data_IF_804440114791
#
_entry.id   IF_804440114791
#
_cell.length_a   1.000
_cell.length_b   1.000
_cell.length_c   1.000
_cell.angle_alpha   90.00
_cell.angle_beta   90.00
_cell.angle_gamma   90.00
#
_symmetry.space_group_name_H-M   'P 1'
#
loop_
_entity.id
_entity.type
_entity.pdbx_description
1 polymer ?
#
# COMPACT_ATOMS: atom_id res chain seq x y z
N UNK A 1 -3.69 9.88 12.26
CA UNK A 1 -3.43 10.19 10.95
C UNK A 1 -2.02 9.72 10.61
N UNK A 2 -1.01 9.41 11.05
CA UNK A 2 0.13 8.61 10.46
C UNK A 2 -0.19 7.29 10.19
N UNK A 3 -1.02 6.37 11.00
CA UNK A 3 -1.52 5.18 10.94
C UNK A 3 -2.23 4.89 9.72
N UNK A 4 -2.76 5.77 9.37
CA UNK A 4 -4.19 5.82 8.20
C UNK A 4 -3.18 6.39 7.24
N UNK A 5 -2.43 7.06 7.08
CA UNK A 5 -1.64 7.29 5.85
C UNK A 5 -0.37 5.88 5.80
N UNK A 6 0.57 5.72 6.44
CA UNK A 6 1.00 4.34 6.28
C UNK A 6 0.56 3.20 6.03
N UNK A 7 -0.83 3.06 6.79
CA UNK A 7 -1.80 1.75 6.25
C UNK A 7 -2.07 1.97 4.18
N UNK A 8 -2.73 2.92 3.61
CA UNK A 8 -2.77 3.20 2.91
C UNK A 8 -1.66 3.18 1.66
N UNK A 9 -0.73 3.55 2.16
CA UNK A 9 0.80 3.30 1.38
C UNK A 9 0.69 1.84 1.28
N UNK A 10 0.97 1.30 2.00
CA UNK A 10 1.30 -0.25 2.19
C UNK A 10 -0.10 -0.88 1.03
N UNK A 11 -1.11 -0.91 1.60
CA UNK A 11 -2.19 -1.34 0.68
C UNK A 11 -2.00 -1.40 -0.84
N UNK A 12 -1.26 -0.20 -0.83
CA UNK A 12 -1.14 -0.05 -2.77
C UNK A 12 -0.35 -0.94 -2.84
N UNK A 13 0.41 -1.80 -1.94
CA UNK A 13 0.99 -3.36 -1.85
C UNK A 13 0.40 -4.25 -2.28
N UNK A 14 -1.03 -4.45 -2.00
CA UNK A 14 -1.78 -5.39 -1.75
C UNK A 14 -2.41 -6.34 -3.16
N UNK A 15 -2.28 -5.47 -4.11
CA UNK A 15 -2.07 -6.40 -5.24
C UNK A 15 -1.34 -7.76 -5.59
N UNK A 16 -0.14 -6.61 -5.60
CA UNK A 16 1.54 -7.39 -5.90
C UNK A 16 1.97 -9.02 -4.49
N UNK A 17 0.91 -8.58 -3.36
CA UNK A 17 1.35 -9.21 -2.66
C UNK A 17 0.27 -10.56 -2.55
N UNK A 18 -0.96 -10.56 -3.18
CA UNK A 18 -1.92 -11.41 -3.45
C UNK A 18 -1.38 -12.53 -4.72
N UNK A 19 -0.89 -11.40 -5.82
CA UNK A 19 -0.60 -12.41 -6.89
C UNK A 19 0.91 -13.77 -6.59
N UNK A 20 1.57 -12.78 -5.13
CA UNK A 20 2.62 -14.14 -4.98
C UNK A 20 1.96 -14.87 -3.52
N UNK A 21 1.28 -14.72 -3.15
CA UNK A 21 0.36 -15.87 -2.18
C UNK A 21 1.25 -15.23 -0.66
N UNK A 22 1.11 -13.83 -0.61
CA UNK A 22 1.51 -12.71 0.27
C UNK A 22 0.27 -13.15 0.94
N UNK A 23 -0.17 -12.73 2.50
CA UNK A 23 -1.25 -12.17 2.95
C UNK A 23 -0.83 -10.84 3.78
N UNK A 24 -2.01 -9.98 3.50
CA UNK A 24 -1.52 -8.38 3.94
C UNK A 24 -2.36 -8.50 5.43
N UNK A 25 -2.03 -8.49 6.76
CA UNK A 25 -2.21 -8.37 8.04
C UNK A 25 -2.30 -7.37 8.47
N UNK A 26 -3.49 -6.59 9.16
CA UNK A 26 -3.42 -5.58 10.19
C UNK A 26 -3.95 -6.23 11.43
N UNK A 27 -3.22 -5.42 12.48
CA UNK A 27 -3.66 -5.69 14.31
C UNK A 27 -3.81 -4.55 14.69
N UNK A 28 -4.87 -4.01 14.66
CA UNK A 28 -5.18 -2.44 15.54
C UNK A 28 -5.54 -3.30 16.68
N UNK A 29 -5.08 -2.45 17.92
CA UNK A 29 -4.96 -2.29 19.47
C UNK A 29 -6.54 -2.36 20.67
N UNK A 30 -7.13 -1.72 19.54
CA UNK A 30 -8.41 -0.65 20.18
C UNK A 30 -9.72 -0.98 18.70
N UNK A 31 -10.54 -0.79 19.12
CA UNK A 31 -11.78 -1.02 18.75
C UNK A 31 -12.37 0.68 18.50
N UNK A 32 -12.01 1.38 19.00
CA UNK A 32 -12.06 2.62 18.80
C UNK A 32 -11.27 3.39 17.28
N UNK A 33 -12.48 3.98 16.14
CA UNK A 33 -11.92 4.35 15.26
C UNK A 33 -11.64 3.14 14.22
N UNK A 34 -11.86 1.76 14.16
CA UNK A 34 -11.77 0.98 13.42
C UNK A 34 -13.43 1.07 12.37
N UNK A 35 -14.20 1.25 12.71
CA UNK A 35 -15.64 1.63 12.11
C UNK A 35 -15.34 2.56 10.56
N UNK A 36 -14.54 3.86 11.16
CA UNK A 36 -14.01 4.66 10.53
C UNK A 36 -12.60 4.77 9.13
N UNK A 37 -11.75 3.58 9.88
CA UNK A 37 -10.54 2.82 9.21
C UNK A 37 -11.22 1.77 8.20
N UNK A 38 -12.25 1.34 8.54
CA UNK A 38 -12.46 0.24 6.91
C UNK A 38 -13.62 0.77 6.26
N UNK A 39 -14.57 1.82 6.75
CA UNK A 39 -14.93 2.67 5.94
C UNK A 39 -14.94 3.71 4.87
N UNK A 40 -13.40 4.33 5.62
CA UNK A 40 -12.81 4.74 4.49
C UNK A 40 -11.50 4.03 3.69
N UNK A 41 -11.61 2.80 4.08
CA UNK A 41 -10.67 1.76 3.38
C UNK A 41 -9.19 2.13 3.47
N UNK A 42 -8.83 2.50 4.49
CA UNK A 42 -7.36 2.94 4.85
C UNK A 42 -6.25 1.58 4.85
N UNK A 43 -6.86 0.08 4.32
CA UNK A 43 -6.43 -1.05 4.78
C UNK A 43 -6.91 -1.68 3.40
N UNK A 44 -6.27 -2.60 2.71
CA UNK A 44 -6.30 -3.17 2.13
C UNK A 44 -6.66 -5.01 2.00
N UNK A 45 -6.14 -5.12 3.08
CA UNK A 45 -5.85 -6.81 3.84
C UNK A 45 -7.10 -6.98 4.93
N UNK A 46 -6.32 -8.28 5.71
CA UNK A 46 -7.38 -8.41 6.96
C UNK A 46 -7.32 -7.67 7.51
N UNK A 47 -8.09 -7.44 9.15
CA UNK A 47 -7.86 -6.79 10.00
C UNK A 47 -8.31 -7.64 11.04
N UNK A 48 -7.39 -7.16 12.14
CA UNK A 48 -7.95 -8.07 13.70
C UNK A 48 -7.82 -6.89 14.36
N UNK A 49 -8.43 -7.25 15.80
CA UNK A 49 -8.27 -6.39 17.05
C UNK A 49 -8.04 -7.03 18.01
N UNK A 50 -6.61 -6.63 18.57
CA UNK A 50 -5.75 -6.99 19.93
C UNK A 50 -6.21 -5.96 21.05
N UNK A 51 -7.33 -6.30 21.77
CA UNK A 51 -7.54 -5.49 22.59
C UNK A 51 -6.97 -5.73 23.80
N UNK A 52 -6.35 -6.78 23.90
CA UNK A 52 -5.43 -7.34 24.97
C UNK A 52 -4.16 -6.84 25.23
N UNK A 53 -3.80 -6.39 23.88
CA UNK A 53 -2.27 -5.88 23.67
C UNK A 53 -0.87 -6.82 23.75
N UNK A 54 -1.55 -8.57 23.12
CA UNK A 54 -0.33 -9.88 23.52
C UNK A 54 0.58 -9.42 22.24
N UNK A 55 0.02 -9.42 21.26
CA UNK A 55 0.69 -9.11 19.85
C UNK A 55 1.92 -7.92 20.40
N UNK A 56 1.32 -7.31 20.55
CA UNK A 56 2.02 -5.46 20.50
C UNK A 56 3.39 -5.89 22.06
N UNK A 57 2.79 -6.34 22.83
CA UNK A 57 4.01 -7.01 24.09
C UNK A 57 4.83 -8.16 23.37
N UNK A 58 4.05 -9.15 22.87
CA UNK A 58 5.17 -10.54 22.72
C UNK A 58 6.24 -9.93 21.16
N UNK A 59 5.36 -8.88 20.50
CA UNK A 59 6.64 -8.42 19.52
C UNK A 59 7.68 -7.13 19.95
N UNK A 60 7.80 -6.87 21.16
CA UNK A 60 8.27 -5.95 22.18
C UNK A 60 8.07 -4.35 21.53
N UNK A 61 6.96 -4.57 21.03
CA UNK A 61 6.72 -2.69 20.94
C UNK A 61 6.16 -1.82 21.91
N UNK A 62 6.42 -0.95 21.84
CA UNK A 62 6.92 0.20 23.15
C UNK A 62 6.25 1.47 22.71
N UNK A 63 5.13 1.97 24.19
CA UNK A 63 4.67 3.27 23.65
C UNK A 63 5.52 4.36 23.76
N UNK A 64 5.60 5.18 22.89
CA UNK A 64 6.32 6.30 22.86
C UNK A 64 6.10 7.22 24.12
N UNK A 65 7.39 7.47 24.96
CA UNK A 65 7.75 7.95 26.14
C UNK A 65 7.74 9.87 25.05
N UNK A 66 7.39 10.56 25.89
CA UNK A 66 7.72 11.51 25.66
C UNK A 66 8.99 12.59 26.23
N UNK A 67 9.17 12.16 27.18
CA UNK A 67 10.52 12.46 27.70
C UNK A 67 11.60 11.93 27.48
N UNK A 68 11.45 10.64 26.42
CA UNK A 68 12.87 10.38 26.11
C UNK A 68 13.82 11.10 24.14
N UNK A 69 12.38 12.25 24.10
CA UNK A 69 12.72 13.44 23.34
C UNK A 69 13.30 14.54 23.71
N UNK A 70 14.27 14.76 23.42
CA UNK A 70 14.52 16.40 23.53
C UNK A 70 13.15 17.27 22.94
N UNK A 71 13.11 18.02 23.89
CA UNK A 71 12.34 19.54 23.49
C UNK A 71 11.60 19.81 22.14
N UNK A 72 12.97 20.54 21.30
CA UNK A 72 12.91 20.87 20.05
C UNK A 72 13.00 19.50 19.26
N UNK A 73 12.67 18.64 19.40
CA UNK A 73 12.43 17.52 18.53
C UNK A 73 11.18 17.08 18.38
N UNK A 74 10.12 17.12 19.42
CA UNK A 74 8.90 17.22 19.77
C UNK A 74 8.26 18.56 19.11
N UNK A 75 8.64 19.34 19.18
CA UNK A 75 8.26 20.72 18.60
C UNK A 75 8.48 20.54 16.74
N UNK A 76 9.41 20.04 16.46
CA UNK A 76 9.14 20.12 15.06
C UNK A 76 8.34 18.94 14.24
N UNK A 77 8.14 17.52 14.71
CA UNK A 77 7.37 16.60 14.73
C UNK A 77 6.25 17.06 14.43
N UNK A 78 5.31 17.87 16.04
CA UNK A 78 4.21 18.08 16.30
C UNK A 78 3.69 19.76 14.73
N UNK A 79 4.33 20.53 14.54
CA UNK A 79 4.95 20.92 12.96
C UNK A 79 4.42 20.25 11.78
N UNK A 80 5.31 19.85 11.67
CA UNK A 80 5.16 18.87 10.33
C UNK A 80 3.74 18.07 10.22
N UNK A 81 3.11 17.48 11.05
CA UNK A 81 2.19 17.13 10.99
C UNK A 81 0.53 17.66 11.45
N UNK A 82 0.80 18.75 11.82
CA UNK A 82 -0.29 19.90 11.30
C UNK A 82 -0.14 19.82 9.79
N UNK A 83 1.04 19.89 9.16
CA UNK A 83 1.06 20.56 7.68
C UNK A 83 0.74 19.49 7.08
N UNK A 84 1.22 18.04 7.27
CA UNK A 84 0.95 16.75 6.11
C UNK A 84 -0.73 16.41 6.46
N UNK A 85 -1.63 16.71 7.55
CA UNK A 85 -2.58 16.03 7.88
C UNK A 85 -3.43 17.19 7.18
N UNK A 86 -3.29 18.20 6.80
CA UNK A 86 -4.08 19.69 6.23
C UNK A 86 -3.62 19.18 4.94
N UNK A 87 -2.55 19.12 4.33
CA UNK A 87 -2.29 18.65 2.71
C UNK A 87 -3.02 17.47 2.66
N UNK A 88 -3.18 16.34 3.28
CA UNK A 88 -3.88 14.88 2.64
C UNK A 88 -5.73 14.91 2.86
N UNK A 89 -6.09 15.92 3.28
CA UNK A 89 -7.45 15.97 4.10
C UNK A 89 -7.54 14.99 5.00
N UNK A 90 -7.15 14.53 6.02
CA UNK A 90 -6.74 13.45 7.23
C UNK A 90 -6.52 14.18 8.29
N UNK A 91 -8.04 14.42 8.86
CA UNK A 91 -8.26 15.17 10.07
C UNK A 91 -6.90 14.33 11.06
N UNK A 92 -6.44 14.53 11.92
CA UNK A 92 -6.35 14.17 13.24
C UNK A 92 -7.49 14.42 14.45
N UNK A 93 -8.53 12.95 14.83
CA UNK A 93 -8.94 12.73 15.89
C UNK A 93 -7.21 12.22 16.74
N UNK A 94 -7.46 13.14 17.85
CA UNK A 94 -6.29 12.64 19.17
C UNK A 94 -7.38 11.41 19.86
N UNK A 95 -7.67 10.94 19.15
CA UNK A 95 -8.88 9.81 19.60
C UNK A 95 -8.22 8.42 19.69
N UNK A 96 -7.94 8.08 20.63
CA UNK A 96 -7.29 6.96 20.63
C UNK A 96 -5.73 7.02 21.75
N UNK A 97 -4.56 6.05 21.54
CA UNK A 97 -3.47 6.37 22.05
C UNK A 97 -2.28 6.96 20.99
N UNK A 98 -2.50 7.93 20.56
CA UNK A 98 -1.54 8.76 19.99
C UNK A 98 -0.10 8.78 20.43
N UNK A 99 0.21 8.15 21.13
CA UNK A 99 2.01 7.28 21.74
C UNK A 99 2.09 6.23 21.60
N UNK A 100 0.95 5.21 20.91
CA UNK A 100 1.02 3.93 20.70
C UNK A 100 2.21 4.04 19.49
N UNK A 101 3.59 3.52 19.38
CA UNK A 101 4.10 2.89 18.38
C UNK A 101 3.88 1.56 17.69
N UNK A 102 4.06 1.08 16.91
CA UNK A 102 3.93 -0.17 16.65
C UNK A 102 5.14 -0.82 15.61
N UNK A 103 4.92 -1.49 14.54
CA UNK A 103 5.85 -1.89 13.80
C UNK A 103 4.94 -2.80 12.94
N UNK A 104 6.33 -3.35 12.12
CA UNK A 104 6.23 -4.40 11.10
C UNK A 104 6.81 -5.83 10.79
N UNK A 105 6.15 -6.70 10.62
CA UNK A 105 6.77 -8.30 10.33
C UNK A 105 6.79 -8.57 9.21
N UNK A 106 7.73 -9.83 8.67
CA UNK A 106 7.67 -10.23 7.52
C UNK A 106 7.49 -11.41 8.17
N UNK A 107 6.85 -11.86 7.94
CA UNK A 107 7.01 -13.83 8.47
C UNK A 107 6.59 -14.65 7.13
N UNK A 108 8.01 -15.50 6.75
CA UNK A 108 7.47 -16.90 6.16
C UNK A 108 7.14 -18.17 6.44
N UNK A 109 7.23 -18.73 5.35
CA UNK A 109 6.23 -20.53 5.76
C UNK A 109 7.11 -20.82 6.77
N UNK A 110 6.20 -21.39 7.68
CA UNK A 110 6.62 -21.89 8.84
C UNK A 110 6.99 -21.02 10.30
N UNK A 111 6.51 -20.30 9.95
CA UNK A 111 6.65 -18.70 11.08
C UNK A 111 8.00 -18.02 11.12
N UNK A 112 8.71 -18.48 10.04
CA UNK A 112 10.41 -17.68 10.08
C UNK A 112 10.11 -16.26 9.64
N UNK A 113 11.05 -15.35 10.98
CA UNK A 113 10.61 -14.06 10.48
C UNK A 113 12.19 -13.58 9.60
N UNK A 114 11.06 -12.94 8.70
CA UNK A 114 12.38 -12.49 7.67
C UNK A 114 12.69 -11.13 7.88
N UNK A 115 11.61 -9.84 8.22
CA UNK A 115 11.96 -8.84 8.16
C UNK A 115 11.19 -8.60 9.44
N UNK A 116 11.89 -7.25 10.32
CA UNK A 116 11.16 -6.77 11.68
C UNK A 116 11.47 -5.28 11.83
N UNK A 117 10.74 -4.55 11.59
CA UNK A 117 10.73 -2.88 11.92
C UNK A 117 10.10 -2.71 13.18
N UNK A 118 10.68 -2.04 13.85
CA UNK A 118 9.86 -1.14 15.16
C UNK A 118 10.17 -0.16 15.25
N UNK A 119 8.81 0.56 15.55
CA UNK A 119 8.78 1.92 15.35
C UNK A 119 9.75 2.85 16.60
N UNK A 120 10.06 3.79 16.25
CA UNK A 120 11.26 4.34 17.32
C UNK A 120 10.28 5.67 17.77
N UNK A 121 9.69 6.53 16.49
CA UNK A 121 8.46 7.24 16.15
C UNK A 121 7.30 7.43 15.92
N UNK A 122 6.36 8.07 16.29
CA UNK A 122 4.82 8.02 15.98
C UNK A 122 4.94 7.90 14.33
N UNK A 123 6.12 8.68 13.65
CA UNK A 123 5.93 9.07 12.36
C UNK A 123 6.43 8.19 11.16
N UNK A 124 7.54 6.98 12.03
CA UNK A 124 8.21 6.18 11.39
C UNK A 124 7.38 4.91 11.01
N UNK A 125 7.96 4.63 9.60
CA UNK A 125 7.36 3.23 9.02
C UNK A 125 8.52 2.52 8.39
N UNK A 126 8.27 0.94 7.97
CA UNK A 126 8.82 0.25 7.02
C UNK A 126 9.02 0.52 5.78
N UNK A 127 9.85 0.86 5.33
CA UNK A 127 9.74 1.29 3.81
C UNK A 127 9.79 0.16 2.72
N UNK A 128 8.64 0.56 1.55
CA UNK A 128 8.07 -0.34 0.87
C UNK A 128 9.19 -1.16 0.25
N UNK A 129 10.36 -0.71 0.14
CA UNK A 129 11.40 -1.09 -1.12
C UNK A 129 11.85 -2.26 -0.34
N UNK A 130 12.23 -2.26 1.46
CA UNK A 130 12.67 -2.76 2.20
C UNK A 130 12.09 -4.49 2.84
N UNK A 131 10.25 -3.96 2.32
CA UNK A 131 9.45 -5.46 2.67
C UNK A 131 9.34 -6.15 1.26
N UNK A 132 9.32 -5.69 0.39
CA UNK A 132 9.39 -6.23 -0.91
C UNK A 132 10.59 -7.03 -1.24
N UNK A 133 12.09 -6.22 -0.38
CA UNK A 133 13.26 -7.20 -0.79
C UNK A 133 12.81 -8.07 0.37
N UNK A 134 12.53 -8.01 1.53
CA UNK A 134 12.17 -9.29 2.15
C UNK A 134 11.70 -10.27 2.12
N UNK A 135 10.72 -10.36 1.20
CA UNK A 135 9.99 -11.25 0.23
C UNK A 135 10.80 -11.91 -1.22
N UNK A 136 11.81 -10.98 -1.44
CA UNK A 136 12.28 -11.37 -2.98
C UNK A 136 11.54 -11.28 -3.99
N UNK A 137 10.81 -9.78 -3.63
CA UNK A 137 9.97 -9.00 -4.71
C UNK A 137 10.76 -8.01 -5.17
N UNK A 138 12.00 -7.51 -5.21
CA UNK A 138 12.75 -6.31 -5.28
C UNK A 138 12.71 -5.73 -6.84
N UNK A 139 12.65 -6.66 -7.52
CA UNK A 139 12.73 -6.98 -9.04
C UNK A 139 11.66 -6.45 -9.44
N UNK A 140 10.70 -5.93 -9.43
CA UNK A 140 9.26 -6.02 -9.76
C UNK A 140 8.59 -4.88 -9.20
N UNK A 141 9.53 -3.58 -9.06
CA UNK A 141 9.18 -2.28 -8.97
C UNK A 141 9.06 -1.51 -10.70
N UNK A 142 7.95 -2.08 -11.42
CA UNK A 142 7.27 -1.66 -12.46
C UNK A 142 8.02 -2.50 -14.12
N UNK A 143 7.00 -3.22 -13.72
CA UNK A 143 7.13 -4.37 -14.89
C UNK A 143 5.86 -4.43 -15.71
N UNK A 144 5.44 -2.88 -16.46
CA UNK A 144 4.13 -2.52 -16.63
C UNK A 144 4.53 -3.32 -18.60
N UNK A 145 5.00 -4.77 -18.22
CA UNK A 145 5.18 -5.63 -19.36
C UNK A 145 4.00 -6.74 -19.02
N UNK A 146 2.71 -5.71 -20.09
CA UNK A 146 1.78 -6.98 -20.95
C UNK A 146 2.19 -8.09 -21.58
N UNK A 147 1.86 -9.58 -20.25
CA UNK A 147 2.05 -10.46 -20.96
C UNK A 147 0.80 -10.99 -21.97
N UNK A 148 1.18 -10.69 -22.80
CA UNK A 148 0.67 -11.65 -23.95
C UNK A 148 1.55 -12.28 -25.21
N UNK A 149 2.89 -12.28 -25.10
CA UNK A 149 3.36 -13.08 -26.33
C UNK A 149 4.31 -14.96 -25.98
N UNK A 150 3.55 -15.28 -26.40
CA UNK A 150 3.15 -16.78 -26.26
C UNK A 150 3.09 -17.35 -28.00
N UNK A 151 4.25 -17.13 -28.54
CA UNK A 151 4.18 -18.06 -29.75
C UNK A 151 4.23 -19.42 -29.52
N UNK A 152 3.64 -19.69 -30.58
CA UNK A 152 5.00 -20.70 -31.36
C UNK A 152 4.87 -20.39 -33.14
N UNK A 153 5.94 -20.91 -33.50
CA UNK A 153 6.62 -20.85 -34.98
C UNK A 153 5.85 -21.42 -36.08
N UNK A 154 6.08 -20.34 -37.22
CA UNK A 154 5.97 -21.12 -38.34
C UNK A 154 4.71 -20.90 -39.87
N UNK A 155 4.51 -20.46 -40.26
CA UNK A 155 4.14 -20.64 -41.94
C UNK A 155 4.30 -19.34 -42.94
N UNK A 156 4.68 -18.98 -44.12
CA UNK A 156 5.64 -18.54 -45.13
C UNK A 156 4.69 -17.30 -45.41
N UNK A 157 5.28 -16.24 -46.21
CA UNK A 157 4.99 -15.13 -46.33
C UNK A 157 4.20 -15.11 -47.20
N UNK A 158 3.46 -14.38 -47.12
CA UNK A 158 1.93 -13.65 -48.44
C UNK A 158 2.26 -12.16 -48.74
N UNK A 159 2.33 -12.05 -50.17
CA UNK A 159 2.21 -10.77 -50.50
C UNK A 159 1.23 -10.03 -50.22
N UNK A 160 1.48 -8.81 -49.96
CA UNK A 160 0.14 -7.63 -49.97
C UNK A 160 0.12 -7.02 -51.61
N UNK A 161 -1.35 -7.70 -52.46
CA UNK A 161 -1.37 -7.00 -53.52
C UNK A 161 -2.78 -6.73 -53.25
N UNK A 162 -3.06 -5.72 -53.54
CA UNK A 162 -4.73 -5.07 -54.38
C UNK A 162 -5.82 -5.07 -53.30
N UNK A 163 -6.06 -3.84 -52.92
CA UNK A 163 -7.20 -2.87 -53.17
C UNK A 163 -8.42 -3.42 -52.76
N UNK A 164 -9.10 -3.21 -52.28
CA UNK A 164 -10.54 -3.11 -52.01
C UNK A 164 -11.11 -2.46 -51.05
N UNK A 165 -11.02 -1.19 -50.70
CA UNK A 165 -11.90 -0.37 -49.88
C UNK A 165 -11.96 0.75 -50.57
N UNK A 166 -12.82 1.20 -51.49
CA UNK A 166 -13.46 2.41 -51.96
C UNK A 166 -15.19 2.26 -52.30
N UNK A 167 -15.49 2.41 -51.21
CA UNK A 167 -17.52 3.13 -51.32
C UNK A 167 -17.73 4.56 -51.95
N UNK A 168 -18.11 4.28 -52.65
CA UNK A 168 -18.48 5.81 -53.71
C UNK A 168 -19.15 6.57 -52.74
N UNK A 169 -19.42 8.19 -53.16
CA UNK A 169 -20.00 9.07 -52.65
C UNK A 169 -21.60 8.75 -53.41
N UNK A 170 -22.52 9.42 -52.72
CA UNK A 170 -23.89 9.65 -53.08
C UNK A 170 -23.55 11.20 -53.85
N UNK A 171 -23.83 11.82 -55.08
CA UNK A 171 -24.24 13.29 -55.14
C UNK A 171 -25.58 13.68 -55.27
N UNK A 172 -26.10 14.83 -55.21
CA UNK A 172 -27.55 15.16 -55.58
C UNK A 172 -28.10 15.56 -57.14
N UNK A 173 -29.29 15.48 -57.52
CA UNK A 173 -30.16 16.21 -58.56
C UNK A 173 -31.31 15.52 -58.96
N UNK A 174 -32.51 16.22 -59.25
CA UNK A 174 -32.75 17.75 -59.51
C UNK A 174 -34.51 17.75 -59.72
N UNK A 175 -35.32 18.97 -59.46
CA UNK A 175 -36.58 19.00 -59.78
C UNK A 175 -37.37 18.35 -61.62
N UNK A 176 -38.39 18.31 -61.18
CA UNK A 176 -39.41 18.64 -62.12
C UNK A 176 -40.67 19.07 -61.14
#
# INVERSE_FOLDING_TARGET
MFCRLAAQELSLLSPRLSQENVRLVGIGLEELGVEEFVEKKFWAGELYIDEKKKSFNDLGYQRFSIWSLPGLLLSRIARNQTALGKERGVGGDLRGDGFQNGGLIVVGKGGKLLYSFVQENPADHAKNEDILKALNLSGLMLDNRSTDEQRPAAASPASCDQDVCSLKPKSPASSD
#
